data_IF_756035753900
#
_entry.id   IF_756035753900
#
_cell.length_a   1.000
_cell.length_b   1.000
_cell.length_c   1.000
_cell.angle_alpha   90.00
_cell.angle_beta   90.00
_cell.angle_gamma   90.00
#
_symmetry.space_group_name_H-M   'P 1'
#
loop_
_entity.id
_entity.type
_entity.pdbx_description
1 polymer ?
#
# COMPACT_ATOMS: atom_id res chain seq x y z
N UNK A 1 -44.73 29.52 63.30
CA UNK A 1 -46.21 29.47 62.84
C UNK A 1 -46.39 30.23 62.33
N UNK A 2 -46.33 29.67 60.98
CA UNK A 2 -47.42 29.07 59.92
C UNK A 2 -48.77 29.79 60.01
N UNK A 3 -49.03 30.20 58.77
CA UNK A 3 -48.77 30.33 57.12
C UNK A 3 -50.42 30.82 56.64
N UNK A 4 -50.60 30.77 55.29
CA UNK A 4 -50.21 32.01 54.01
C UNK A 4 -51.63 32.13 53.63
N UNK A 5 -51.70 32.80 52.69
CA UNK A 5 -53.05 32.74 51.26
C UNK A 5 -52.47 33.67 50.29
N UNK A 6 -51.84 33.56 49.19
CA UNK A 6 -51.46 34.34 47.79
C UNK A 6 -51.79 33.32 47.12
N UNK A 7 -52.83 33.96 46.39
CA UNK A 7 -53.35 34.04 44.98
C UNK A 7 -52.74 33.55 43.48
N UNK A 8 -53.88 32.78 42.73
CA UNK A 8 -53.74 32.57 41.32
C UNK A 8 -53.16 33.37 40.94
N UNK A 9 -52.57 32.04 39.24
CA UNK A 9 -52.31 32.40 38.36
C UNK A 9 -51.49 33.77 37.25
N UNK A 10 -50.95 33.26 36.19
CA UNK A 10 -50.55 33.87 35.11
C UNK A 10 -49.72 32.76 34.73
N UNK A 11 -50.25 32.43 33.20
CA UNK A 11 -48.92 31.84 32.58
C UNK A 11 -48.29 32.71 31.29
N UNK A 12 -47.12 33.08 31.12
CA UNK A 12 -45.92 33.30 30.25
C UNK A 12 -44.84 32.89 29.67
N UNK A 13 -44.53 31.78 29.21
CA UNK A 13 -43.71 31.99 27.74
C UNK A 13 -42.79 32.52 27.07
N UNK A 14 -41.78 31.22 25.90
CA UNK A 14 -41.13 31.35 25.24
C UNK A 14 -40.04 30.74 25.80
N UNK A 15 -39.37 29.39 25.65
CA UNK A 15 -38.29 28.61 26.04
C UNK A 15 -37.49 29.03 24.02
N UNK A 16 -36.75 29.72 24.08
CA UNK A 16 -35.73 29.73 22.91
C UNK A 16 -34.58 28.46 22.59
N UNK A 17 -34.61 27.75 22.18
CA UNK A 17 -33.50 26.45 21.87
C UNK A 17 -33.27 27.06 20.46
N UNK A 18 -32.22 28.38 20.07
CA UNK A 18 -31.66 27.93 19.21
C UNK A 18 -30.69 26.69 18.98
N UNK A 19 -31.00 25.70 18.29
CA UNK A 19 -30.23 24.22 17.82
C UNK A 19 -29.49 24.86 17.12
N UNK A 20 -27.95 23.91 17.59
CA UNK A 20 -26.60 24.04 16.92
C UNK A 20 -26.44 23.46 15.75
N UNK A 21 -26.46 24.33 14.88
CA UNK A 21 -25.96 23.33 13.13
C UNK A 21 -24.88 22.31 13.64
N UNK A 22 -25.13 21.50 14.19
CA UNK A 22 -24.21 20.24 13.79
C UNK A 22 -23.96 19.85 12.27
N UNK A 23 -22.58 20.17 11.65
CA UNK A 23 -22.92 19.65 10.33
C UNK A 23 -23.47 18.59 9.58
N UNK A 24 -24.45 18.98 8.77
CA UNK A 24 -24.74 17.75 7.68
C UNK A 24 -23.86 17.67 6.66
N UNK A 25 -23.01 16.02 6.91
CA UNK A 25 -22.29 15.42 6.19
C UNK A 25 -21.53 14.74 7.21
N UNK A 26 -21.67 13.67 7.17
CA UNK A 26 -21.90 12.35 6.65
C UNK A 26 -22.53 11.02 7.64
N UNK A 27 -23.76 10.75 7.28
CA UNK A 27 -24.32 9.31 7.69
C UNK A 27 -26.15 9.09 7.43
N UNK A 28 -25.59 8.52 6.12
CA UNK A 28 -26.90 7.95 5.07
C UNK A 28 -27.41 6.79 6.12
N UNK A 29 -28.39 6.82 6.66
CA UNK A 29 -28.93 5.64 7.31
C UNK A 29 -29.20 4.10 6.54
N UNK A 30 -28.15 3.41 6.31
CA UNK A 30 -28.49 1.81 5.72
C UNK A 30 -27.42 1.33 5.20
N UNK A 31 -26.30 2.29 4.32
CA UNK A 31 -25.16 1.60 3.93
C UNK A 31 -24.12 1.50 5.54
N UNK A 32 -24.56 -0.25 5.14
CA UNK A 32 -23.20 -1.18 5.91
C UNK A 32 -21.93 -0.62 5.40
N UNK A 33 -21.00 -0.03 6.58
CA UNK A 33 -19.67 0.20 6.02
C UNK A 33 -19.07 -1.26 5.74
N UNK A 34 -18.42 -0.94 4.50
CA UNK A 34 -18.12 -2.20 3.84
C UNK A 34 -16.67 -2.24 4.71
N UNK A 35 -16.75 -3.92 5.13
CA UNK A 35 -15.36 -4.24 6.28
C UNK A 35 -14.32 -4.15 5.68
N UNK A 36 -13.96 -4.57 4.33
CA UNK A 36 -12.37 -4.27 3.75
C UNK A 36 -11.98 -2.57 4.07
N UNK A 37 -12.87 -1.53 4.22
CA UNK A 37 -12.69 -0.33 4.41
C UNK A 37 -12.13 -0.21 5.60
N UNK A 38 -12.32 -0.79 6.63
CA UNK A 38 -12.65 -0.60 7.85
C UNK A 38 -11.72 -1.21 8.60
N UNK A 39 -10.75 -2.18 8.33
CA UNK A 39 -10.08 -3.03 8.99
C UNK A 39 -8.60 -2.59 8.38
N UNK A 40 -7.44 -2.58 9.17
CA UNK A 40 -6.07 -2.42 9.02
C UNK A 40 -5.66 -3.14 7.77
N UNK A 41 -5.08 -2.07 6.95
CA UNK A 41 -4.40 -3.03 6.04
C UNK A 41 -3.30 -3.65 5.97
N UNK A 42 -2.73 -4.96 5.83
CA UNK A 42 -1.60 -5.20 6.31
C UNK A 42 -0.37 -5.48 4.99
N UNK A 43 0.79 -4.89 5.18
CA UNK A 43 1.86 -4.76 4.28
C UNK A 43 2.94 -5.70 5.03
N UNK A 44 3.23 -6.92 3.98
CA UNK A 44 4.16 -7.47 3.96
C UNK A 44 5.79 -7.24 3.80
N UNK A 45 6.51 -7.22 4.49
CA UNK A 45 7.50 -6.55 4.33
C UNK A 45 8.73 -7.46 5.76
N UNK A 46 10.35 -7.66 4.16
CA UNK A 46 11.07 -8.27 5.13
C UNK A 46 12.04 -7.23 6.04
N UNK A 47 12.30 -7.95 6.82
CA UNK A 47 12.88 -7.12 8.45
C UNK A 47 14.58 -7.05 8.32
N UNK A 48 14.82 -7.92 7.14
CA UNK A 48 16.61 -8.37 6.37
C UNK A 48 16.50 -7.54 5.85
N UNK A 49 15.64 -7.02 4.81
CA UNK A 49 16.06 -5.69 3.65
C UNK A 49 15.97 -4.48 4.16
N UNK A 50 16.33 -3.99 4.33
CA UNK A 50 17.05 -2.16 4.73
C UNK A 50 15.89 -1.40 3.08
N UNK A 51 16.22 -1.67 2.03
CA UNK A 51 14.83 -1.84 0.51
C UNK A 51 13.16 -2.16 1.29
N UNK A 52 13.36 -2.84 1.34
CA UNK A 52 11.60 -3.38 2.01
C UNK A 52 11.18 -2.58 3.15
N UNK A 53 12.34 -2.51 4.33
CA UNK A 53 11.73 -1.74 5.33
C UNK A 53 11.43 -0.16 4.43
N UNK A 54 12.10 0.54 4.07
CA UNK A 54 11.87 2.01 3.56
C UNK A 54 10.60 1.72 2.68
N UNK A 55 10.46 0.75 1.70
CA UNK A 55 9.42 0.74 0.87
C UNK A 55 8.02 0.74 1.36
N UNK A 56 8.38 -0.38 2.68
CA UNK A 56 7.06 -0.36 3.36
C UNK A 56 6.74 0.68 3.96
N UNK A 57 7.52 1.51 4.63
CA UNK A 57 7.13 2.29 5.27
C UNK A 57 6.73 3.75 4.68
N UNK A 58 7.62 4.03 2.66
CA UNK A 58 6.67 4.51 2.01
C UNK A 58 5.48 4.38 1.71
N UNK A 59 4.87 3.45 1.64
CA UNK A 59 3.22 2.78 1.32
C UNK A 59 2.98 2.68 2.60
N UNK A 60 2.90 2.73 3.96
CA UNK A 60 2.32 2.73 5.31
C UNK A 60 2.29 4.27 5.05
N UNK A 61 3.10 5.38 5.02
CA UNK A 61 3.02 6.90 5.35
C UNK A 61 1.89 6.96 4.51
N UNK A 62 2.16 7.10 2.77
CA UNK A 62 1.20 7.19 1.80
C UNK A 62 -0.16 6.83 2.25
N UNK A 63 -0.29 5.53 2.59
CA UNK A 63 -1.61 5.00 2.98
C UNK A 63 -2.27 6.15 4.52
N UNK A 64 -1.49 6.39 5.56
CA UNK A 64 -1.73 6.88 6.55
C UNK A 64 -2.49 8.31 6.14
N UNK A 65 -1.71 9.04 5.32
CA UNK A 65 -2.09 10.22 5.03
C UNK A 65 -3.82 10.38 3.84
N UNK A 66 -4.11 9.17 3.53
CA UNK A 66 -5.51 8.93 3.19
C UNK A 66 -6.29 8.68 4.52
N UNK A 67 -5.96 8.59 5.70
CA UNK A 67 -6.79 8.23 6.75
C UNK A 67 -7.11 6.58 7.05
N UNK A 68 -5.62 5.88 5.77
CA UNK A 68 -6.27 4.28 6.57
C UNK A 68 -5.02 3.53 7.30
N UNK A 69 -5.59 3.21 8.35
CA UNK A 69 -4.65 1.89 9.01
C UNK A 69 -4.24 1.27 8.44
N UNK A 70 -2.88 1.17 8.66
CA UNK A 70 -1.83 -0.15 7.93
C UNK A 70 -0.93 -0.58 9.32
N UNK A 71 -0.24 -1.54 8.74
CA UNK A 71 0.10 -2.91 9.90
C UNK A 71 1.01 -2.97 9.13
N UNK A 72 2.56 -2.46 9.14
CA UNK A 72 3.67 -3.56 8.93
C UNK A 72 3.79 -4.66 9.38
N UNK A 73 3.33 -6.17 8.68
CA UNK A 73 3.82 -7.53 8.93
C UNK A 73 5.08 -7.54 8.60
N UNK A 74 6.08 -7.55 9.42
CA UNK A 74 7.77 -8.10 9.15
C UNK A 74 7.71 -9.13 9.15
N UNK A 75 8.31 -9.84 8.35
CA UNK A 75 8.15 -11.14 7.94
C UNK A 75 9.74 -11.62 8.91
N UNK A 76 9.39 -12.89 9.65
CA UNK A 76 10.71 -14.16 10.29
C UNK A 76 11.53 -14.25 9.41
N UNK A 77 12.42 -14.56 9.81
CA UNK A 77 13.48 -15.19 9.20
C UNK A 77 13.12 -16.98 8.71
N UNK A 78 12.20 -17.35 9.27
CA UNK A 78 11.45 -18.77 9.18
C UNK A 78 10.34 -18.72 8.55
N UNK A 79 9.95 -17.54 7.82
CA UNK A 79 8.82 -17.72 6.55
C UNK A 79 9.22 -18.18 5.34
N UNK A 80 8.58 -19.29 4.90
CA UNK A 80 8.66 -20.14 3.91
C UNK A 80 7.98 -19.69 2.62
N UNK A 81 7.17 -18.78 2.91
CA UNK A 81 6.24 -18.57 2.05
C UNK A 81 6.47 -17.31 1.06
N UNK A 82 6.39 -16.83 -0.30
CA UNK A 82 6.64 -15.66 -1.00
C UNK A 82 5.53 -15.00 -0.29
N UNK A 83 6.17 -13.45 -0.37
CA UNK A 83 4.75 -12.88 -0.22
C UNK A 83 3.65 -12.45 -1.32
N UNK A 84 3.88 -12.59 -2.70
CA UNK A 84 2.83 -13.24 -3.48
C UNK A 84 2.01 -14.44 -2.77
N UNK A 85 2.18 -15.41 -2.26
CA UNK A 85 1.55 -16.46 -1.56
C UNK A 85 1.28 -15.75 -0.37
N UNK A 86 1.45 -15.13 0.38
CA UNK A 86 0.79 -14.82 1.48
C UNK A 86 -0.22 -13.53 0.96
N UNK A 87 0.20 -12.63 -0.04
CA UNK A 87 -0.97 -11.71 -0.30
C UNK A 87 -2.20 -12.85 -0.95
N UNK A 88 -2.21 -14.06 -1.63
CA UNK A 88 -2.93 -15.20 -2.08
C UNK A 88 -4.13 -15.60 -0.90
N UNK A 89 -2.97 -15.75 0.03
CA UNK A 89 -3.51 -16.43 1.11
C UNK A 89 -4.36 -15.71 2.20
N UNK A 90 -4.36 -14.21 2.41
CA UNK A 90 -4.85 -13.24 2.65
C UNK A 90 -4.14 -13.13 4.14
N UNK A 91 -2.90 -13.24 4.43
CA UNK A 91 -2.00 -12.91 5.42
C UNK A 91 -1.32 -11.66 5.64
N UNK A 92 -1.35 -11.22 3.77
CA UNK A 92 -1.00 -9.64 3.54
C UNK A 92 -2.17 -9.27 2.67
N UNK A 93 -2.28 -7.63 2.89
CA UNK A 93 -3.33 -6.93 1.21
C UNK A 93 -2.40 -6.41 0.38
N UNK A 94 -1.21 -5.94 0.66
CA UNK A 94 -0.75 -5.56 0.02
C UNK A 94 0.50 -6.21 0.11
N UNK A 95 1.51 -6.16 -1.48
CA UNK A 95 3.14 -6.32 -1.09
C UNK A 95 3.39 -5.58 -1.86
N UNK A 96 4.92 -5.47 -1.85
CA UNK A 96 6.12 -4.67 -2.61
C UNK A 96 7.05 -5.78 -3.40
N UNK A 97 7.82 -5.70 -4.69
CA UNK A 97 8.55 -6.33 -4.85
C UNK A 97 8.82 -6.00 -6.65
N UNK A 98 9.23 -7.07 -7.67
CA UNK A 98 9.83 -6.04 -8.58
C UNK A 98 9.09 -7.50 -10.14
N UNK A 99 9.04 -6.55 -10.92
CA UNK A 99 8.25 -7.21 -12.32
C UNK A 99 8.88 -8.45 -12.36
N UNK A 100 10.12 -8.46 -13.03
CA UNK A 100 10.75 -9.64 -13.47
C UNK A 100 11.05 -10.88 -12.37
N UNK A 101 10.84 -10.48 -10.45
CA UNK A 101 11.02 -11.48 -10.04
C UNK A 101 9.67 -12.37 -9.86
N UNK A 102 8.65 -10.88 -9.61
CA UNK A 102 7.23 -11.54 -9.51
C UNK A 102 6.69 -12.67 -10.52
N UNK A 103 7.20 -12.06 -12.03
CA UNK A 103 6.98 -12.56 -13.52
C UNK A 103 7.63 -14.48 -12.81
N UNK A 104 8.64 -14.30 -12.33
CA UNK A 104 9.69 -15.61 -12.47
C UNK A 104 8.71 -16.15 -11.22
N UNK A 105 8.15 -16.03 -10.15
CA UNK A 105 7.35 -16.48 -9.18
C UNK A 105 6.15 -17.02 -9.41
N UNK A 106 5.06 -16.55 -10.65
CA UNK A 106 3.71 -16.61 -10.97
C UNK A 106 4.03 -17.26 -12.30
N UNK A 107 5.17 -17.14 -13.30
CA UNK A 107 5.00 -18.08 -14.48
C UNK A 107 6.62 -18.48 -14.95
N UNK A 108 7.52 -18.84 -14.17
CA UNK A 108 8.84 -19.14 -14.08
C UNK A 108 8.99 -19.60 -15.70
N UNK A 109 8.07 -20.77 -16.45
CA UNK A 109 8.38 -20.76 -17.65
C UNK A 109 8.53 -19.53 -18.88
N UNK A 110 6.96 -19.14 -18.68
CA UNK A 110 7.05 -17.65 -19.65
C UNK A 110 8.34 -16.68 -18.86
N UNK A 111 9.11 -16.88 -17.76
CA UNK A 111 10.37 -15.58 -16.99
C UNK A 111 11.70 -15.99 -17.69
N UNK A 112 11.69 -17.39 -18.17
CA UNK A 112 12.90 -18.16 -18.70
C UNK A 112 12.59 -17.80 -20.14
N UNK A 113 11.32 -17.87 -20.70
CA UNK A 113 11.37 -17.30 -22.76
C UNK A 113 11.99 -16.35 -22.56
N UNK A 114 11.03 -15.41 -22.07
CA UNK A 114 11.26 -13.94 -22.26
C UNK A 114 12.50 -12.90 -21.82
N UNK A 115 13.31 -13.66 -20.71
CA UNK A 115 14.62 -13.35 -20.70
C UNK A 115 15.05 -13.62 -22.05
N UNK A 116 15.03 -14.84 -22.51
CA UNK A 116 15.76 -15.23 -24.01
C UNK A 116 15.12 -14.66 -24.66
N UNK A 117 14.05 -13.96 -25.09
CA UNK A 117 13.90 -13.37 -26.45
C UNK A 117 14.46 -11.68 -26.11
N UNK A 118 14.51 -10.93 -24.87
CA UNK A 118 15.46 -10.27 -24.32
C UNK A 118 16.54 -9.95 -24.61
N UNK A 119 17.40 -11.01 -24.60
CA UNK A 119 18.73 -11.75 -24.98
C UNK A 119 18.73 -11.52 -26.12
N UNK A 120 18.18 -12.12 -26.99
CA UNK A 120 17.91 -11.98 -28.76
C UNK A 120 17.73 -10.55 -29.33
N UNK A 121 17.41 -9.44 -28.49
CA UNK A 121 16.76 -8.61 -28.95
C UNK A 121 15.60 -8.75 -29.78
N UNK A 122 14.75 -9.51 -29.56
CA UNK A 122 13.35 -9.50 -30.11
C UNK A 122 12.08 -9.19 -29.18
N UNK A 123 12.53 -8.40 -28.00
CA UNK A 123 11.80 -7.20 -27.58
C UNK A 123 11.93 -5.92 -27.24
N UNK A 124 11.49 -5.21 -27.75
CA UNK A 124 11.44 -3.64 -28.42
C UNK A 124 11.10 -2.86 -27.12
N UNK A 125 10.83 -3.11 -25.88
CA UNK A 125 10.28 -2.74 -24.47
C UNK A 125 10.90 -3.83 -23.53
N UNK A 126 11.67 -4.18 -22.90
CA UNK A 126 11.97 -5.18 -22.05
C UNK A 126 11.06 -5.08 -21.12
N UNK A 127 10.90 -3.43 -20.43
CA UNK A 127 10.62 -3.38 -19.25
C UNK A 127 8.89 -3.17 -18.99
N UNK A 128 8.22 -2.60 -19.83
CA UNK A 128 7.20 -2.70 -20.33
C UNK A 128 6.41 -4.04 -20.65
N UNK A 129 7.04 -5.14 -21.62
CA UNK A 129 6.83 -6.50 -21.82
C UNK A 129 6.90 -7.20 -20.06
N UNK A 130 7.99 -7.30 -19.80
CA UNK A 130 7.54 -8.05 -18.31
C UNK A 130 6.93 -7.51 -17.73
N UNK A 131 6.40 -6.26 -17.37
CA UNK A 131 5.26 -5.57 -16.63
C UNK A 131 3.63 -6.92 -16.88
N UNK A 132 3.73 -6.23 -17.86
CA UNK A 132 2.56 -7.14 -18.88
C UNK A 132 1.61 -8.34 -18.80
N UNK A 133 3.58 -9.00 -18.84
CA UNK A 133 3.48 -10.35 -18.53
C UNK A 133 3.41 -10.79 -17.17
N UNK A 134 3.54 -9.80 -16.22
CA UNK A 134 3.86 -10.14 -14.61
C UNK A 134 2.26 -9.70 -14.23
N UNK A 135 1.58 -8.91 -14.70
CA UNK A 135 0.20 -8.76 -15.48
C UNK A 135 -0.60 -10.08 -15.60
N UNK A 136 -0.32 -10.36 -16.36
CA UNK A 136 -0.95 -11.43 -17.27
C UNK A 136 -1.44 -12.59 -16.56
N UNK A 137 0.34 -12.87 -15.35
CA UNK A 137 0.28 -13.97 -14.75
C UNK A 137 -0.57 -13.63 -13.08
N UNK A 138 -0.45 -12.88 -13.13
CA UNK A 138 -1.76 -12.54 -11.70
C UNK A 138 -3.06 -12.94 -11.60
N UNK A 139 -3.41 -13.71 -10.87
CA UNK A 139 -4.92 -14.19 -10.57
C UNK A 139 -6.07 -13.25 -10.47
N UNK A 140 -7.26 -13.41 -10.92
CA UNK A 140 -8.16 -11.90 -11.31
C UNK A 140 -8.83 -11.62 -10.18
N UNK A 141 -8.49 -11.81 -8.80
CA UNK A 141 -8.64 -10.93 -7.45
C UNK A 141 -7.35 -9.63 -7.61
N UNK A 142 -6.13 -9.81 -7.81
CA UNK A 142 -4.97 -9.26 -7.43
C UNK A 142 -4.62 -8.04 -8.88
N UNK A 143 -4.14 -6.65 -8.54
CA UNK A 143 -3.80 -5.90 -9.59
C UNK A 143 -2.19 -5.39 -8.62
N UNK A 144 -1.86 -4.14 -9.73
CA UNK A 144 -0.50 -3.47 -9.50
C UNK A 144 -0.95 -2.27 -10.51
N UNK A 145 -0.34 -1.01 -9.81
CA UNK A 145 -0.29 0.06 -11.02
C UNK A 145 1.08 -0.03 -11.60
N UNK A 146 0.63 1.05 -12.62
CA UNK A 146 2.04 0.97 -13.23
C UNK A 146 3.25 0.81 -12.66
N UNK A 147 4.36 0.01 -12.87
CA UNK A 147 5.70 0.32 -12.12
C UNK A 147 6.19 1.42 -11.97
N UNK A 148 7.73 1.12 -11.36
CA UNK A 148 8.40 2.41 -10.60
C UNK A 148 9.53 2.42 -11.98
N UNK A 149 9.97 3.26 -12.37
CA UNK A 149 11.64 3.39 -12.68
C UNK A 149 12.70 2.95 -11.65
N UNK A 150 12.99 2.51 -10.78
CA UNK A 150 13.78 2.23 -9.65
C UNK A 150 13.63 0.57 -10.19
N UNK A 151 15.13 -0.20 -10.33
CA UNK A 151 15.36 -1.13 -10.10
C UNK A 151 15.42 -1.58 -8.44
N UNK A 152 14.84 -2.81 -8.49
CA UNK A 152 15.22 -3.43 -6.99
C UNK A 152 15.23 -4.78 -6.88
N UNK A 153 15.09 -5.88 -5.55
CA UNK A 153 15.15 -7.47 -5.58
C UNK A 153 16.84 -7.55 -6.36
N UNK A 154 17.28 -6.98 -6.37
CA UNK A 154 18.61 -8.03 -6.88
C UNK A 154 19.00 -8.76 -5.95
N UNK A 155 19.23 -9.06 -4.65
CA UNK A 155 19.64 -9.71 -3.65
C UNK A 155 18.66 -10.89 -3.93
N UNK A 156 17.44 -10.85 -4.19
CA UNK A 156 16.71 -12.31 -4.05
C UNK A 156 16.95 -12.34 -5.54
N UNK A 157 16.94 -12.16 -6.46
CA UNK A 157 17.05 -12.54 -7.69
C UNK A 157 18.71 -13.05 -7.61
N UNK A 158 19.46 -12.95 -7.62
CA UNK A 158 20.61 -13.32 -7.46
C UNK A 158 20.70 -14.76 -6.40
N UNK A 159 20.43 -14.63 -5.43
CA UNK A 159 20.36 -15.46 -4.42
C UNK A 159 19.27 -16.96 -5.33
N UNK A 160 18.38 -16.54 -6.00
CA UNK A 160 17.18 -17.17 -5.95
C UNK A 160 17.55 -17.78 -7.57
N UNK A 161 18.62 -17.56 -8.10
CA UNK A 161 19.16 -17.35 -9.75
C UNK A 161 17.81 -17.51 -10.35
N UNK A 162 16.89 -16.63 -10.22
CA UNK A 162 15.87 -16.36 -11.54
C UNK A 162 16.93 -15.66 -12.55
N UNK A 163 15.76 -15.98 -13.48
CA UNK A 163 15.90 -15.18 -14.85
C UNK A 163 16.50 -13.83 -15.24
N UNK A 164 17.27 -13.35 -15.86
CA UNK A 164 17.17 -11.82 -16.37
C UNK A 164 16.37 -11.07 -16.64
N UNK A 165 15.52 -10.56 -16.30
CA UNK A 165 14.51 -9.93 -16.43
C UNK A 165 14.46 -8.60 -15.67
N UNK A 166 13.87 -7.42 -16.43
CA UNK A 166 13.55 -6.04 -15.69
C UNK A 166 13.12 -6.14 -14.63
N UNK A 167 13.90 -5.42 -13.30
CA UNK A 167 13.36 -5.59 -11.67
C UNK A 167 12.38 -4.41 -11.32
N UNK A 168 11.53 -3.52 -11.95
CA UNK A 168 11.12 -2.89 -12.04
C UNK A 168 9.92 -2.84 -10.53
N UNK A 169 9.85 -1.98 -9.51
CA UNK A 169 9.92 -2.03 -7.94
C UNK A 169 7.92 -2.07 -8.10
N UNK A 170 7.23 -2.70 -7.99
CA UNK A 170 5.77 -2.52 -7.92
C UNK A 170 5.41 -3.04 -6.80
N UNK A 171 3.82 -2.24 -6.68
CA UNK A 171 2.80 -3.03 -5.26
C UNK A 171 1.99 -3.73 -6.11
N UNK A 172 1.77 -4.79 -5.05
CA UNK A 172 0.58 -5.92 -5.45
C UNK A 172 -0.60 -6.08 -4.36
N UNK A 173 -1.50 -5.85 -5.00
CA UNK A 173 -2.65 -5.85 -3.63
C UNK A 173 -4.25 -6.35 -4.63
N UNK A 174 -5.19 -6.56 -3.09
CA UNK A 174 -6.26 -7.19 -3.99
C UNK A 174 -7.29 -5.66 -4.42
N UNK A 175 -7.44 -6.10 -5.69
CA UNK A 175 -8.36 -4.91 -6.27
C UNK A 175 -9.37 -4.12 -6.13
N UNK A 176 -10.29 -4.96 -4.39
CA UNK A 176 -11.37 -4.55 -3.95
C UNK A 176 -11.22 -3.51 -2.87
N UNK A 177 -9.84 -3.94 -2.26
CA UNK A 177 -9.53 -3.35 -1.03
C UNK A 177 -9.30 -1.97 -0.68
N UNK A 178 -8.48 -1.28 -1.72
CA UNK A 178 -8.47 0.15 -1.66
C UNK A 178 -9.44 1.05 -2.50
N UNK A 179 -9.84 2.32 -2.04
CA UNK A 179 -10.66 3.07 -2.86
C UNK A 179 -9.97 4.17 -4.14
N UNK A 180 -10.70 4.56 -4.67
CA UNK A 180 -10.24 5.61 -5.72
C UNK A 180 -8.60 6.22 -5.36
N UNK A 181 -9.23 6.98 -4.27
CA UNK A 181 -7.73 7.57 -3.49
C UNK A 181 -6.69 7.02 -3.57
N UNK A 182 -7.19 6.17 -2.49
CA UNK A 182 -6.15 5.12 -2.27
C UNK A 182 -5.28 4.50 -3.25
N UNK A 183 -5.89 3.83 -4.46
CA UNK A 183 -5.37 3.48 -5.42
C UNK A 183 -4.62 4.68 -6.49
N UNK A 184 -5.03 6.11 -6.20
CA UNK A 184 -4.09 7.29 -6.77
C UNK A 184 -3.27 7.03 -6.08
N UNK A 185 -3.07 7.30 -4.81
CA UNK A 185 -1.83 7.84 -3.79
C UNK A 185 -1.11 6.65 -4.18
N UNK A 186 -1.04 5.07 -3.91
CA UNK A 186 -0.46 4.27 -4.20
C UNK A 186 0.52 4.45 -5.80
N UNK A 187 -0.31 5.01 -7.18
CA UNK A 187 0.07 5.05 -8.24
C UNK A 187 1.01 6.00 -8.00
N UNK A 188 0.83 6.99 -8.04
CA UNK A 188 1.64 8.44 -7.64
C UNK A 188 2.93 7.89 -7.20
N UNK A 189 2.65 7.63 -6.05
CA UNK A 189 4.01 7.06 -4.94
C UNK A 189 4.85 6.06 -5.98
N UNK A 190 4.18 5.26 -6.57
CA UNK A 190 5.28 4.35 -7.22
C UNK A 190 5.61 4.57 -8.15
N UNK A 191 5.08 5.88 -8.73
CA UNK A 191 5.68 6.63 -10.28
C UNK A 191 7.08 7.17 -9.81
N UNK A 192 7.26 7.91 -8.48
CA UNK A 192 7.96 8.93 -8.09
C UNK A 192 9.08 7.64 -7.53
N UNK A 193 9.15 6.59 -7.67
CA UNK A 193 10.47 6.03 -6.93
C UNK A 193 11.16 5.70 -7.71
N UNK A 194 12.58 5.81 -7.60
CA UNK A 194 14.07 6.09 -8.73
C UNK A 194 14.77 5.09 -8.07
N UNK A 195 15.62 4.77 -8.57
CA UNK A 195 16.71 3.90 -8.16
C UNK A 195 17.53 4.77 -7.43
N UNK A 196 18.17 5.72 -7.45
CA UNK A 196 18.57 6.76 -6.88
C UNK A 196 18.44 7.47 -5.64
N UNK A 197 16.86 7.50 -5.36
CA UNK A 197 16.26 8.39 -4.22
C UNK A 197 16.19 6.83 -3.44
N UNK A 198 15.77 5.76 -3.97
CA UNK A 198 15.69 4.70 -3.19
C UNK A 198 16.73 4.42 -2.12
N UNK A 199 17.74 4.36 -2.97
CA UNK A 199 19.55 3.96 -2.16
C UNK A 199 19.55 5.24 -1.25
N UNK A 200 19.35 6.93 -1.58
CA UNK A 200 19.37 7.62 -0.93
C UNK A 200 18.94 7.53 0.85
N UNK A 201 17.52 6.88 0.14
CA UNK A 201 16.76 7.02 1.64
C UNK A 201 16.97 5.48 2.38
N UNK A 202 17.68 4.64 1.88
CA UNK A 202 18.00 3.68 2.72
C UNK A 202 19.54 4.02 3.27
N UNK A 203 20.20 5.08 2.83
CA UNK A 203 21.54 5.46 3.43
C UNK A 203 20.90 6.51 4.65
N UNK A 204 20.03 7.86 4.50
CA UNK A 204 19.44 8.39 5.35
C UNK A 204 19.06 7.48 6.53
N UNK A 205 18.34 6.62 6.31
CA UNK A 205 18.01 5.56 7.30
C UNK A 205 18.75 4.80 7.99
N UNK A 206 19.91 4.55 7.88
CA UNK A 206 21.18 3.68 8.30
C UNK A 206 21.55 5.06 9.39
N UNK A 207 21.63 6.51 8.67
CA UNK A 207 23.02 7.53 9.47
C UNK A 207 21.54 7.98 10.56
N UNK A 208 19.96 7.94 10.42
CA UNK A 208 19.29 8.39 11.31
C UNK A 208 18.80 7.43 12.45
N UNK A 209 18.96 6.21 11.95
CA UNK A 209 18.61 4.94 12.66
C UNK A 209 16.99 4.53 12.54
N UNK A 210 16.38 4.83 11.75
CA UNK A 210 15.07 5.07 11.33
C UNK A 210 14.18 5.20 10.08
N UNK A 211 13.87 4.20 9.24
CA UNK A 211 13.20 4.46 7.64
C UNK A 211 11.97 5.56 8.12
N UNK A 212 11.05 5.78 8.64
CA UNK A 212 10.13 6.51 9.07
C UNK A 212 10.58 7.64 9.29
N UNK A 213 11.43 7.98 10.31
CA UNK A 213 11.87 9.49 9.99
C UNK A 213 12.28 10.35 8.69
N UNK A 214 12.78 9.13 8.12
CA UNK A 214 13.52 9.37 6.56
C UNK A 214 12.52 9.80 5.51
N UNK A 215 11.46 8.64 5.34
CA UNK A 215 10.35 8.48 4.41
C UNK A 215 9.53 9.89 4.81
N UNK A 216 9.09 10.03 6.05
CA UNK A 216 8.38 11.19 6.51
C UNK A 216 9.07 12.91 5.71
N UNK A 217 10.00 12.65 5.86
CA UNK A 217 11.15 13.66 5.45
C UNK A 217 10.85 14.04 3.89
N UNK A 218 10.67 12.97 3.52
CA UNK A 218 10.85 12.77 1.67
C UNK A 218 9.52 13.06 1.15
N UNK A 219 8.64 12.70 1.62
CA UNK A 219 6.76 12.70 1.28
C UNK A 219 6.14 13.59 1.28
N UNK A 220 6.03 14.17 -0.04
CA UNK A 220 5.53 15.76 0.01
C UNK A 220 4.51 16.01 0.97
N UNK A 221 4.29 16.90 1.58
CA UNK A 221 3.55 17.46 2.70
C UNK A 221 2.01 17.67 1.77
#
# INVERSE_FOLDING_TARGET
MSRPIRRTASLTLALAGAVSLAGCADAEPGRTPDRDHTRPVVISVSANSPEQLILGEIYLQTLQAQEREVILDLESETEERTRLERLREGDADLVIGCTGMYLSNLDPLRAVDLSAEIEAGDVEDPADTTYREYLGALSGGFTSPDPSSAQGCADIVAREQMPDLPQSIVPTYNRELFDREEQKAITDVTRFLTTDEIATLIEDAREKSSASSVVEAWLPS
#
